data_IF_681909980455
#
_entry.id   IF_681909980455
#
_cell.length_a   1.000
_cell.length_b   1.000
_cell.length_c   1.000
_cell.angle_alpha   90.00
_cell.angle_beta   90.00
_cell.angle_gamma   90.00
#
_symmetry.space_group_name_H-M   'P 1'
#
loop_
_entity.id
_entity.type
_entity.pdbx_description
1 polymer ?
#
# COMPACT_ATOMS: atom_id res chain seq x y z
N UNK A 1 -33.43 44.68 -22.08
CA UNK A 1 -32.86 43.92 -23.28
C UNK A 1 -31.38 43.01 -22.96
N UNK A 2 -31.36 41.88 -23.59
CA UNK A 2 -30.83 40.58 -23.29
C UNK A 2 -29.68 40.17 -22.21
N UNK A 3 -29.57 39.50 -21.32
CA UNK A 3 -28.57 39.28 -20.63
C UNK A 3 -27.69 38.20 -22.17
N UNK A 4 -26.45 38.21 -22.13
CA UNK A 4 -25.68 37.39 -23.06
C UNK A 4 -24.97 36.55 -22.16
N UNK A 5 -25.71 35.13 -22.35
CA UNK A 5 -24.86 33.90 -21.26
C UNK A 5 -23.15 34.20 -22.48
N UNK A 6 -22.65 33.97 -21.10
CA UNK A 6 -20.76 33.15 -21.06
C UNK A 6 -20.99 32.16 -21.82
N UNK A 7 -20.50 31.64 -22.57
CA UNK A 7 -20.31 30.34 -23.14
C UNK A 7 -19.33 29.54 -22.05
N UNK A 8 -19.99 27.81 -21.93
CA UNK A 8 -19.73 26.99 -21.64
C UNK A 8 -18.23 26.60 -22.15
N UNK A 9 -17.16 26.41 -21.20
CA UNK A 9 -15.53 26.28 -21.08
C UNK A 9 -15.76 24.63 -22.17
N UNK A 10 -14.72 24.06 -23.46
CA UNK A 10 -14.37 23.48 -23.69
C UNK A 10 -14.16 22.05 -22.65
N UNK A 11 -15.47 21.04 -22.93
CA UNK A 11 -15.13 20.20 -22.03
C UNK A 11 -13.92 19.32 -22.46
N UNK A 12 -13.05 19.42 -21.27
CA UNK A 12 -12.24 18.47 -21.12
C UNK A 12 -12.33 16.84 -21.69
N UNK A 13 -11.67 16.15 -22.48
CA UNK A 13 -12.09 14.98 -23.14
C UNK A 13 -12.38 14.04 -21.78
N UNK A 14 -13.11 13.26 -22.04
CA UNK A 14 -13.50 12.01 -20.73
C UNK A 14 -12.43 11.20 -20.78
N UNK A 15 -11.37 11.37 -19.70
CA UNK A 15 -10.16 10.26 -19.32
C UNK A 15 -11.01 9.17 -18.78
N UNK A 16 -11.77 9.13 -18.55
CA UNK A 16 -12.70 7.48 -17.76
C UNK A 16 -14.00 7.03 -18.90
N UNK A 17 -14.15 5.62 -18.73
CA UNK A 17 -14.80 4.82 -19.48
C UNK A 17 -15.61 3.81 -18.71
N UNK A 18 -16.28 3.59 -18.54
CA UNK A 18 -17.39 2.48 -17.87
C UNK A 18 -16.53 0.92 -18.48
N UNK A 19 -16.28 0.33 -17.24
CA UNK A 19 -15.53 -1.11 -17.21
C UNK A 19 -16.98 -2.05 -17.87
N UNK A 20 -16.67 -3.15 -18.78
CA UNK A 20 -17.68 -4.04 -19.28
C UNK A 20 -17.61 -5.15 -18.68
N UNK A 21 -16.79 -5.44 -17.90
CA UNK A 21 -17.10 -6.33 -17.13
C UNK A 21 -16.05 -6.69 -15.85
N UNK A 22 -15.43 -7.40 -14.72
CA UNK A 22 -14.88 -7.35 -13.84
C UNK A 22 -13.60 -7.06 -13.77
N UNK A 23 -13.28 -6.00 -13.04
CA UNK A 23 -12.13 -5.12 -12.98
C UNK A 23 -10.76 -5.82 -13.65
N UNK A 24 -10.48 -7.20 -12.78
CA UNK A 24 -9.24 -8.22 -13.30
C UNK A 24 -9.26 -8.41 -14.91
N UNK A 25 -10.57 -8.85 -14.90
CA UNK A 25 -10.56 -9.25 -16.49
C UNK A 25 -10.21 -8.10 -17.57
N UNK A 26 -11.17 -6.94 -17.11
CA UNK A 26 -10.82 -5.23 -17.69
C UNK A 26 -9.12 -5.43 -18.17
N UNK A 27 -8.04 -5.40 -17.17
CA UNK A 27 -7.24 -5.29 -17.49
C UNK A 27 -5.86 -6.44 -17.90
N UNK A 28 -6.45 -7.68 -18.07
CA UNK A 28 -5.31 -8.72 -18.44
C UNK A 28 -6.36 -9.62 -19.57
N UNK A 29 -7.59 -9.02 -19.70
CA UNK A 29 -8.03 -9.75 -20.40
C UNK A 29 -8.57 -11.71 -20.45
N UNK A 30 -8.61 -11.92 -19.19
CA UNK A 30 -9.07 -13.32 -18.85
C UNK A 30 -9.90 -13.43 -17.43
N UNK A 31 -10.62 -13.88 -17.25
CA UNK A 31 -11.40 -13.99 -15.64
C UNK A 31 -10.52 -14.72 -14.94
N UNK A 32 -10.09 -14.24 -13.56
CA UNK A 32 -9.16 -14.27 -12.77
C UNK A 32 -9.60 -16.13 -12.25
N UNK A 33 -8.77 -16.87 -12.14
CA UNK A 33 -9.45 -18.27 -12.02
C UNK A 33 -8.24 -19.10 -10.99
N UNK A 34 -7.78 -20.58 -11.24
CA UNK A 34 -7.27 -20.95 -10.02
C UNK A 34 -5.72 -20.32 -10.27
N UNK A 35 -5.37 -20.12 -8.86
CA UNK A 35 -4.10 -19.59 -8.42
C UNK A 35 -2.88 -19.68 -9.38
N UNK A 36 -2.38 -21.31 -9.82
CA UNK A 36 -1.47 -21.13 -10.43
C UNK A 36 -1.97 -21.03 -12.25
N UNK A 37 -3.14 -21.06 -12.38
CA UNK A 37 -3.73 -20.73 -14.03
C UNK A 37 -3.29 -19.06 -14.27
N UNK A 38 -4.10 -18.60 -13.42
CA UNK A 38 -3.95 -16.97 -13.24
C UNK A 38 -2.42 -16.86 -13.24
N UNK A 39 -1.85 -17.57 -11.89
CA UNK A 39 0.30 -16.91 -12.40
C UNK A 39 0.47 -16.86 -13.85
N UNK A 40 0.09 -17.77 -14.22
CA UNK A 40 0.79 -18.79 -15.53
C UNK A 40 0.17 -17.74 -17.05
N UNK A 41 -0.77 -16.98 -16.61
CA UNK A 41 -1.10 -16.53 -17.42
C UNK A 41 -0.52 -14.92 -17.56
N UNK A 42 -0.65 -14.57 -16.31
CA UNK A 42 0.49 -13.40 -16.32
C UNK A 42 2.13 -13.54 -16.55
N UNK A 43 2.09 -12.53 -17.64
CA UNK A 43 3.70 -12.65 -18.01
C UNK A 43 4.26 -11.11 -17.12
N UNK A 44 5.58 -11.72 -16.43
CA UNK A 44 6.23 -10.32 -15.63
C UNK A 44 7.50 -10.62 -16.03
N UNK A 45 8.19 -9.19 -16.70
CA UNK A 45 9.63 -8.81 -17.06
C UNK A 45 10.06 -7.77 -15.97
N UNK A 46 11.18 -8.52 -15.71
CA UNK A 46 11.90 -6.88 -15.05
C UNK A 46 12.83 -6.32 -15.67
N UNK A 47 12.65 -5.33 -15.25
CA UNK A 47 13.67 -4.02 -15.98
C UNK A 47 14.65 -3.47 -15.02
N UNK A 48 15.58 -2.48 -15.23
CA UNK A 48 16.66 -2.04 -14.73
C UNK A 48 15.93 -1.09 -13.39
N UNK A 49 16.88 -1.60 -11.87
CA UNK A 49 16.02 -0.47 -10.85
C UNK A 49 15.14 -1.34 -10.22
N UNK A 50 14.64 -2.12 -10.30
CA UNK A 50 13.93 -3.07 -9.71
C UNK A 50 12.43 -2.46 -10.46
N UNK A 51 12.53 -2.33 -11.62
CA UNK A 51 11.28 -1.82 -12.33
C UNK A 51 10.72 -3.25 -12.97
N UNK A 52 9.08 -3.35 -13.23
CA UNK A 52 8.08 -4.55 -13.89
C UNK A 52 7.76 -3.64 -14.91
N UNK A 53 7.65 -4.79 -16.09
CA UNK A 53 6.12 -4.57 -16.87
C UNK A 53 5.71 -6.25 -16.78
N UNK A 54 4.15 -5.61 -16.50
CA UNK A 54 3.09 -7.18 -16.39
C UNK A 54 2.31 -7.30 -17.65
N UNK A 55 1.97 -8.41 -17.97
CA UNK A 55 1.53 -8.35 -19.50
C UNK A 55 0.45 -9.88 -19.08
N UNK A 56 -0.86 -9.07 -19.64
CA UNK A 56 -1.97 -10.28 -19.80
C UNK A 56 -1.94 -11.10 -21.04
N UNK A 57 -3.69 -11.48 -21.11
CA UNK A 57 -3.61 -12.27 -22.64
C UNK A 57 -4.50 -11.22 -23.27
N UNK A 58 -4.65 -9.88 -22.78
CA UNK A 58 -5.29 -8.76 -23.86
C UNK A 58 -4.16 -8.30 -24.64
N UNK A 59 -3.14 -9.04 -24.38
CA UNK A 59 -1.50 -7.82 -25.05
C UNK A 59 -1.61 -6.33 -24.27
N UNK A 60 -2.15 -6.13 -23.00
CA UNK A 60 -1.77 -4.49 -22.44
C UNK A 60 -0.57 -4.78 -22.01
N UNK A 61 0.24 -3.45 -21.61
CA UNK A 61 1.85 -3.83 -20.98
C UNK A 61 1.41 -2.68 -19.95
N UNK A 62 1.64 -3.01 -19.00
CA UNK A 62 1.57 -2.50 -17.23
C UNK A 62 2.71 -2.60 -17.03
N UNK A 63 3.48 -0.63 -17.10
CA UNK A 63 4.72 -0.47 -16.16
C UNK A 63 4.57 -0.25 -14.88
N UNK A 64 4.92 -1.13 -13.96
CA UNK A 64 5.06 -0.92 -12.52
C UNK A 64 5.43 -0.29 -11.64
N UNK A 65 6.45 0.53 -12.12
CA UNK A 65 7.40 0.65 -11.55
C UNK A 65 8.62 -0.28 -10.55
N UNK A 66 8.82 0.05 -9.40
CA UNK A 66 9.74 -0.86 -8.28
C UNK A 66 8.91 -0.79 -6.94
N UNK A 67 8.63 -2.43 -6.68
CA UNK A 67 8.10 -2.45 -5.49
C UNK A 67 9.00 -3.63 -4.32
N UNK A 68 8.98 -2.56 -3.13
CA UNK A 68 9.98 -3.49 -2.41
C UNK A 68 9.48 -3.18 -0.95
N UNK A 69 10.33 -3.48 -0.13
CA UNK A 69 9.21 -3.67 1.34
C UNK A 69 10.53 -3.41 2.43
N UNK A 70 11.03 -1.53 2.42
CA UNK A 70 11.98 -1.08 3.17
C UNK A 70 11.65 -1.07 4.65
N UNK A 71 12.68 -0.61 5.50
CA UNK A 71 12.65 -0.25 6.48
C UNK A 71 13.25 1.52 6.82
N UNK A 72 13.05 1.82 7.91
CA UNK A 72 13.45 3.07 7.94
C UNK A 72 14.54 3.55 7.43
N UNK A 73 16.22 2.97 7.97
CA UNK A 73 17.47 3.10 7.41
C UNK A 73 17.50 2.71 6.49
N UNK A 74 16.49 1.94 5.43
CA UNK A 74 16.45 1.87 3.88
C UNK A 74 15.96 2.90 3.48
N UNK A 75 15.12 3.85 3.82
CA UNK A 75 14.24 4.81 3.40
C UNK A 75 15.03 6.21 3.27
N UNK A 76 16.15 6.28 4.74
CA UNK A 76 16.70 7.27 4.90
C UNK A 76 18.09 7.20 3.85
N UNK A 77 18.28 6.35 3.51
CA UNK A 77 19.49 5.48 2.64
C UNK A 77 19.25 6.10 1.35
N UNK A 78 18.01 5.61 0.69
CA UNK A 78 17.41 6.05 -0.75
C UNK A 78 17.22 7.64 -0.64
N UNK A 79 16.83 8.22 0.06
CA UNK A 79 16.80 9.72 0.29
C UNK A 79 17.98 10.57 0.60
N UNK A 80 18.87 10.01 0.70
CA UNK A 80 20.25 10.48 1.13
C UNK A 80 20.91 10.39 -0.06
N UNK A 81 20.83 9.11 -1.00
CA UNK A 81 21.53 8.63 -2.11
C UNK A 81 20.65 9.63 -3.33
N UNK A 82 19.19 10.43 -3.16
CA UNK A 82 18.68 11.49 -4.10
C UNK A 82 19.04 12.47 -4.12
N UNK A 83 20.13 12.83 -3.34
CA UNK A 83 20.40 14.44 -2.49
C UNK A 83 19.62 15.11 -1.96
N UNK A 84 19.08 14.25 -0.25
CA UNK A 84 18.66 14.47 0.54
C UNK A 84 17.69 15.58 0.27
N UNK A 85 16.82 15.64 1.82
CA UNK A 85 15.97 16.87 1.84
C UNK A 85 15.92 17.98 1.72
N UNK A 86 17.03 18.33 2.01
CA UNK A 86 17.53 19.78 2.14
C UNK A 86 17.27 20.39 0.13
N UNK A 87 17.11 19.58 -0.52
CA UNK A 87 16.51 19.92 -1.85
C UNK A 87 14.81 19.86 -2.00
N UNK A 88 14.43 19.67 -1.14
CA UNK A 88 13.02 19.94 -1.19
C UNK A 88 12.40 20.83 -0.08
N UNK A 89 12.91 22.34 -0.56
CA UNK A 89 12.75 23.37 0.12
C UNK A 89 10.93 24.02 -0.03
N UNK A 90 10.72 24.16 1.10
CA UNK A 90 9.22 24.25 1.00
C UNK A 90 8.60 24.66 2.52
N UNK A 91 7.05 25.00 2.64
CA UNK A 91 6.49 25.07 3.94
C UNK A 91 5.44 23.86 4.00
N UNK A 92 5.41 22.94 4.80
CA UNK A 92 5.30 22.07 5.50
C UNK A 92 3.31 22.24 5.46
N UNK A 93 2.30 21.80 4.83
CA UNK A 93 0.75 22.13 4.86
C UNK A 93 -0.13 20.94 5.50
N UNK A 94 -0.43 20.99 6.09
CA UNK A 94 -1.52 19.83 6.54
C UNK A 94 -2.75 20.24 6.67
N UNK A 95 -3.62 19.40 6.03
CA UNK A 95 -5.46 20.13 5.74
C UNK A 95 -6.13 18.76 6.29
N UNK A 96 -7.00 18.42 6.55
CA UNK A 96 -8.05 17.37 6.92
C UNK A 96 -8.54 17.46 4.95
N UNK A 97 -9.01 16.66 4.24
CA UNK A 97 -9.41 16.17 3.15
C UNK A 97 -10.75 14.96 3.39
N UNK A 98 -12.10 15.01 2.24
CA UNK A 98 -12.79 13.75 2.81
C UNK A 98 -13.31 13.28 1.27
N UNK A 99 -13.18 12.35 1.07
CA UNK A 99 -13.32 11.88 -0.43
C UNK A 99 -13.12 10.43 -0.85
N UNK A 100 -13.48 10.12 -1.78
CA UNK A 100 -12.58 8.19 -2.60
C UNK A 100 -11.52 8.55 -2.86
N UNK A 101 -10.98 7.99 -2.16
CA UNK A 101 -9.64 7.78 -2.10
C UNK A 101 -8.48 7.40 -3.64
N UNK A 102 -9.58 6.78 -4.67
CA UNK A 102 -9.89 6.01 -6.43
C UNK A 102 -9.83 7.36 -7.03
N UNK A 103 -10.44 8.21 -6.63
CA UNK A 103 -10.90 9.43 -7.13
C UNK A 103 -9.57 10.56 -7.06
N UNK A 104 -9.33 10.27 -5.55
CA UNK A 104 -7.60 11.19 -5.64
C UNK A 104 -6.45 10.89 -6.20
N UNK A 105 -6.41 9.53 -6.41
CA UNK A 105 -5.52 8.50 -7.28
C UNK A 105 -5.70 8.92 -8.88
N UNK A 106 -6.54 9.21 -9.04
CA UNK A 106 -6.67 9.04 -10.51
C UNK A 106 -7.23 10.70 -10.88
N UNK A 107 -6.99 11.76 -9.97
CA UNK A 107 -6.91 12.58 -10.40
C UNK A 107 -5.27 13.06 -10.73
N UNK A 108 -5.21 14.03 -12.13
CA UNK A 108 -4.23 14.57 -12.95
C UNK A 108 -2.89 15.78 -11.61
N UNK A 109 -3.92 16.18 -10.95
CA UNK A 109 -3.45 16.87 -9.58
C UNK A 109 -2.78 16.09 -8.61
N UNK A 110 -2.73 14.96 -8.92
CA UNK A 110 -1.86 14.03 -7.40
C UNK A 110 -1.24 13.02 -8.39
N UNK A 111 -0.41 13.44 -9.89
CA UNK A 111 0.31 13.05 -10.45
C UNK A 111 1.45 12.84 -9.76
N UNK A 112 2.21 11.47 -9.57
CA UNK A 112 3.46 10.97 -8.21
C UNK A 112 3.42 11.47 -6.88
N UNK A 113 2.23 11.96 -6.50
CA UNK A 113 1.93 12.20 -5.36
C UNK A 113 1.72 10.74 -4.27
N UNK A 114 2.27 10.58 -3.16
CA UNK A 114 2.13 9.29 -2.41
C UNK A 114 1.09 8.92 -1.39
N UNK A 115 0.34 8.08 -1.61
CA UNK A 115 -0.50 7.27 -0.81
C UNK A 115 -0.22 6.82 0.30
N UNK A 116 -0.45 7.01 1.35
CA UNK A 116 -0.65 5.79 2.41
C UNK A 116 -1.52 4.70 2.10
N UNK A 117 -1.62 3.70 1.90
CA UNK A 117 -2.69 2.18 1.89
C UNK A 117 -2.85 1.84 3.29
N UNK A 118 -3.59 1.85 3.91
CA UNK A 118 -4.17 0.93 5.31
C UNK A 118 -4.41 -0.61 4.27
N UNK A 119 -2.82 -1.10 4.60
CA UNK A 119 -2.96 -2.44 4.68
C UNK A 119 -2.45 -3.59 5.18
N UNK A 120 -2.21 -4.38 5.12
CA UNK A 120 -2.16 -5.85 5.62
C UNK A 120 -0.62 -6.09 5.78
N UNK A 121 -0.03 -6.47 6.68
CA UNK A 121 1.41 -7.07 6.77
C UNK A 121 2.28 -7.56 6.11
N UNK A 122 1.34 -7.85 4.86
CA UNK A 122 1.73 -8.95 3.98
C UNK A 122 1.51 -8.17 2.27
N UNK A 123 1.35 -7.08 2.44
CA UNK A 123 0.95 -5.95 1.23
C UNK A 123 -0.61 -6.21 0.49
N UNK A 124 -1.10 -7.17 0.80
CA UNK A 124 -2.54 -7.71 0.23
C UNK A 124 -3.92 -7.08 1.29
N UNK A 125 -4.72 -7.35 0.56
CA UNK A 125 -6.12 -6.55 0.99
C UNK A 125 -7.34 -7.63 1.21
N UNK A 126 -6.91 -8.50 2.15
CA UNK A 126 -7.74 -9.61 2.54
C UNK A 126 -9.41 -9.17 3.30
N UNK A 127 -10.13 -9.45 2.98
CA UNK A 127 -11.47 -9.25 4.48
C UNK A 127 -11.12 -9.83 5.57
N UNK A 128 -10.09 -10.82 5.72
CA UNK A 128 -10.07 -11.38 7.20
C UNK A 128 -8.99 -12.45 7.06
N UNK A 129 -8.47 -13.03 8.29
CA UNK A 129 -7.34 -13.87 8.47
C UNK A 129 -7.36 -15.42 7.68
N UNK A 130 -8.56 -16.06 7.37
CA UNK A 130 -9.02 -16.77 6.88
C UNK A 130 -8.90 -16.79 5.16
N UNK A 131 -8.77 -15.61 5.11
CA UNK A 131 -8.83 -15.94 3.30
C UNK A 131 -7.31 -15.48 2.98
N UNK A 132 -6.95 -16.38 1.93
CA UNK A 132 -5.39 -16.55 1.31
C UNK A 132 -5.31 -16.00 0.20
N UNK A 133 -3.66 -15.80 -0.04
CA UNK A 133 -3.35 -15.33 -1.74
C UNK A 133 -4.39 -15.87 -2.91
N UNK A 134 -4.14 -17.22 -2.74
CA UNK A 134 -4.11 -18.17 -3.35
C UNK A 134 -6.35 -18.42 -3.86
N UNK A 135 -6.56 -17.19 -3.03
CA UNK A 135 -8.55 -16.67 -3.21
C UNK A 135 -8.49 -15.80 -4.69
N UNK A 136 -7.52 -15.40 -4.77
CA UNK A 136 -7.65 -14.22 -5.72
C UNK A 136 -7.87 -12.51 -4.98
N UNK A 137 -7.70 -12.00 -6.32
CA UNK A 137 -8.24 -10.35 -6.12
C UNK A 137 -9.25 -9.75 -6.41
N UNK A 138 -10.04 -10.53 -7.31
CA UNK A 138 -10.93 -9.91 -7.98
C UNK A 138 -11.90 -9.60 -7.05
N UNK A 139 -12.54 -10.25 -6.04
CA UNK A 139 -13.15 -10.13 -4.86
C UNK A 139 -13.00 -8.43 -4.16
N UNK A 140 -11.62 -8.37 -4.14
CA UNK A 140 -11.22 -6.75 -3.10
C UNK A 140 -12.73 -5.82 -3.38
N UNK A 141 -13.28 -5.96 -4.70
CA UNK A 141 -14.31 -5.07 -4.76
C UNK A 141 -16.17 -4.52 -4.06
N UNK A 142 -15.88 -6.05 -3.10
CA UNK A 142 -16.48 -6.72 -2.20
C UNK A 142 -16.61 -5.69 -0.79
N UNK A 143 -15.06 -5.38 -0.53
CA UNK A 143 -14.44 -4.87 0.78
C UNK A 143 -14.23 -3.28 0.61
N UNK A 144 -14.93 -2.41 1.16
CA UNK A 144 -15.51 -1.39 1.11
C UNK A 144 -14.60 -0.66 2.18
N UNK A 145 -13.40 -0.86 2.39
CA UNK A 145 -12.27 -0.11 2.70
C UNK A 145 -11.39 0.57 2.01
N UNK A 146 -10.52 1.13 2.78
CA UNK A 146 -9.75 1.66 1.91
C UNK A 146 -8.51 1.55 1.39
N UNK A 147 -8.20 0.07 1.66
CA UNK A 147 -7.24 -0.46 0.92
C UNK A 147 -7.54 -1.46 0.12
N UNK A 148 -8.60 -1.97 -0.62
CA UNK A 148 -9.29 -2.30 -1.84
C UNK A 148 -9.35 -1.46 -2.39
N UNK A 149 -9.68 -0.07 -2.08
CA UNK A 149 -10.18 1.07 -2.83
C UNK A 149 -9.03 1.23 -3.51
N UNK A 150 -7.77 1.37 -3.21
CA UNK A 150 -5.99 1.95 -3.52
C UNK A 150 -6.10 0.57 -4.46
N UNK A 151 -5.96 -0.69 -3.79
CA UNK A 151 -5.51 -1.80 -4.57
C UNK A 151 -5.92 -1.71 -6.10
N UNK A 152 -7.28 -1.77 -6.18
CA UNK A 152 -8.39 -2.12 -7.30
C UNK A 152 -8.01 -1.02 -8.30
N UNK A 153 -7.49 0.87 -8.14
CA UNK A 153 -7.25 1.63 -8.53
C UNK A 153 -5.92 1.10 -9.61
N UNK A 154 -4.99 0.94 -8.68
CA UNK A 154 -3.43 0.22 -9.02
C UNK A 154 -3.41 -1.15 -9.67
N UNK A 155 -4.76 -1.46 -10.01
CA UNK A 155 -4.94 -3.19 -10.31
C UNK A 155 -3.66 -4.47 -10.48
N UNK A 156 -2.32 -3.54 -11.88
CA UNK A 156 -1.87 -4.46 -12.72
C UNK A 156 -0.84 -4.33 -11.18
N UNK A 157 -0.68 -3.33 -10.61
CA UNK A 157 0.35 -3.50 -9.12
C UNK A 157 -0.27 -4.48 -8.01
N UNK A 158 -1.18 -4.37 -8.25
CA UNK A 158 -2.03 -5.33 -7.28
C UNK A 158 -1.63 -6.89 -7.56
N UNK A 159 -2.54 -7.12 -8.80
CA UNK A 159 -1.83 -8.49 -9.55
C UNK A 159 -0.22 -8.94 -9.22
N UNK A 160 0.79 -7.89 -9.37
CA UNK A 160 2.26 -8.08 -9.36
C UNK A 160 2.25 -8.82 -7.75
N UNK A 161 1.87 -7.72 -6.85
CA UNK A 161 2.26 -7.89 -5.01
C UNK A 161 1.46 -9.30 -4.93
N UNK A 162 0.18 -9.75 -5.64
CA UNK A 162 -0.04 -10.81 -5.55
C UNK A 162 0.46 -12.54 -6.16
N UNK A 163 0.29 -12.23 -7.60
CA UNK A 163 0.88 -13.27 -7.87
C UNK A 163 2.35 -13.55 -8.78
N UNK A 164 3.07 -12.39 -8.55
CA UNK A 164 4.80 -12.70 -9.24
C UNK A 164 5.81 -12.30 -8.14
N UNK A 165 5.50 -11.22 -6.67
CA UNK A 165 6.32 -10.50 -6.25
C UNK A 165 7.17 -11.99 -5.96
N UNK A 166 8.28 -11.85 -5.61
CA UNK A 166 9.35 -12.91 -4.58
C UNK A 166 9.37 -12.72 -3.45
N UNK A 167 8.82 -13.88 -3.00
CA UNK A 167 8.90 -14.16 -1.54
C UNK A 167 9.95 -15.26 -1.14
N UNK A 168 10.81 -15.35 -0.66
CA UNK A 168 11.94 -16.62 0.04
C UNK A 168 11.94 -16.83 -1.74
N UNK A 169 12.44 -16.09 -2.34
CA UNK A 169 13.18 -16.70 -4.00
C UNK A 169 11.46 -17.45 -4.42
N UNK A 170 10.16 -17.58 -4.40
CA UNK A 170 9.73 -18.12 -5.08
C UNK A 170 8.67 -17.40 -5.59
N UNK A 171 7.99 -17.48 -6.68
CA UNK A 171 6.78 -16.54 -7.67
C UNK A 171 5.90 -16.30 -7.12
N UNK A 172 5.36 -15.16 -6.34
CA UNK A 172 4.19 -14.71 -5.77
C UNK A 172 3.86 -14.81 -3.78
N UNK A 173 2.61 -14.82 -3.93
CA UNK A 173 2.31 -15.13 -2.71
C UNK A 173 1.23 -16.62 -2.13
N UNK A 174 1.67 -17.30 -1.16
CA UNK A 174 1.20 -17.92 -0.73
C UNK A 174 0.52 -17.93 0.48
N UNK A 175 -0.75 -19.32 1.17
CA UNK A 175 -1.04 -19.70 2.39
C UNK A 175 0.57 -19.56 3.09
N UNK A 176 1.72 -20.77 2.76
CA UNK A 176 2.65 -20.59 3.72
C UNK A 176 3.50 -19.75 3.53
N UNK A 177 3.53 -18.82 2.49
CA UNK A 177 4.41 -17.81 1.87
C UNK A 177 4.17 -16.65 1.64
N UNK A 178 4.27 -15.64 3.06
CA UNK A 178 3.85 -14.06 2.54
C UNK A 178 4.93 -13.13 2.81
N UNK A 179 4.73 -12.20 2.11
CA UNK A 179 5.54 -11.06 2.86
C UNK A 179 5.30 -10.46 4.25
N UNK A 180 6.07 -10.44 5.15
CA UNK A 180 6.20 -10.00 6.81
C UNK A 180 6.57 -9.31 6.96
N UNK A 181 5.72 -7.96 6.44
CA UNK A 181 6.80 -6.54 7.20
C UNK A 181 6.93 -6.32 8.44
N UNK A 182 6.17 -7.22 9.25
CA UNK A 182 6.49 -7.20 10.85
C UNK A 182 7.71 -7.84 11.90
N UNK A 183 8.44 -8.77 10.70
CA UNK A 183 9.54 -10.01 10.63
C UNK A 183 10.15 -8.97 11.65
N UNK A 184 11.25 -8.30 11.18
CA UNK A 184 12.02 -7.86 12.09
C UNK A 184 12.05 -7.14 13.34
N UNK A 185 10.93 -6.48 13.64
CA UNK A 185 10.48 -5.98 14.51
C UNK A 185 9.89 -6.61 15.41
N UNK A 186 9.30 -8.28 15.11
CA UNK A 186 8.97 -8.94 16.22
C UNK A 186 9.83 -9.60 16.91
N UNK A 187 10.93 -9.77 16.06
CA UNK A 187 12.06 -10.93 16.09
C UNK A 187 13.28 -9.49 17.00
N UNK A 188 13.22 -8.94 17.44
CA UNK A 188 13.64 -7.65 18.04
C UNK A 188 13.32 -7.27 19.41
N UNK A 189 12.34 -7.60 19.13
CA UNK A 189 11.02 -7.73 20.75
C UNK A 189 11.30 -9.11 21.61
N UNK A 190 11.38 -10.07 20.98
CA UNK A 190 11.95 -11.48 21.84
C UNK A 190 11.69 -12.50 19.81
N UNK A 191 11.81 -13.96 20.55
CA UNK A 191 11.64 -15.06 19.42
C UNK A 191 10.49 -14.71 18.43
N UNK A 192 10.47 -15.37 17.26
CA UNK A 192 9.50 -15.36 16.51
C UNK A 192 8.60 -15.82 16.94
N UNK A 193 7.36 -15.51 16.74
CA UNK A 193 5.62 -16.08 17.18
C UNK A 193 5.93 -16.24 18.97
N UNK A 194 6.71 -15.84 19.24
CA UNK A 194 6.78 -15.67 20.67
C UNK A 194 5.38 -14.57 21.43
N UNK A 195 5.31 -13.17 20.77
CA UNK A 195 4.21 -12.52 21.37
C UNK A 195 2.86 -12.62 21.10
N UNK A 196 3.33 -12.39 19.24
CA UNK A 196 2.27 -12.63 18.00
C UNK A 196 2.57 -13.04 16.98
N UNK A 197 1.40 -14.11 16.93
CA UNK A 197 1.30 -14.87 15.64
C UNK A 197 0.95 -13.87 14.31
N UNK A 198 1.51 -14.31 13.07
CA UNK A 198 1.05 -13.33 11.87
C UNK A 198 0.24 -14.42 11.25
N UNK A 199 -1.05 -14.04 10.96
CA UNK A 199 -2.39 -15.24 9.90
C UNK A 199 -2.73 -14.55 8.98
N UNK A 200 -2.24 -14.74 7.90
CA UNK A 200 -2.54 -13.67 6.50
C UNK A 200 -2.87 -12.72 6.17
N UNK A 201 -1.51 -11.81 7.03
CA UNK A 201 -0.89 -10.29 7.23
C UNK A 201 -1.77 -9.81 8.36
N UNK A 202 -2.44 -10.69 9.34
CA UNK A 202 -3.05 -10.32 10.39
C UNK A 202 -2.22 -10.29 11.76
N UNK A 203 -2.73 -9.82 12.93
CA UNK A 203 -1.98 -9.67 14.35
C UNK A 203 -2.62 -10.61 14.77
N UNK A 204 -1.99 -11.67 15.47
CA UNK A 204 -2.83 -12.37 16.43
C UNK A 204 -2.03 -12.53 18.05
N UNK A 205 -2.91 -12.32 18.87
CA UNK A 205 -2.15 -12.50 20.46
C UNK A 205 -3.09 -12.88 21.43
N UNK A 206 -2.78 -13.46 22.47
CA UNK A 206 -3.25 -13.74 23.75
C UNK A 206 -2.92 -13.19 24.59
N UNK A 207 -3.62 -12.75 25.64
CA UNK A 207 -3.65 -11.46 26.67
C UNK A 207 -2.00 -11.57 27.44
N UNK A 208 -1.62 -13.08 27.52
CA UNK A 208 -0.84 -13.42 28.61
C UNK A 208 1.08 -13.02 27.70
N UNK A 209 0.58 -12.99 26.61
CA UNK A 209 1.84 -13.13 25.47
C UNK A 209 1.37 -11.13 25.27
N UNK A 210 0.99 -10.06 25.03
CA UNK A 210 0.40 -9.20 25.25
C UNK A 210 1.11 -8.68 26.22
N UNK A 211 0.84 -9.15 27.71
CA UNK A 211 1.42 -8.92 28.90
C UNK A 211 2.78 -9.25 29.24
N UNK A 212 3.44 -9.89 28.59
CA UNK A 212 4.50 -10.16 28.66
C UNK A 212 5.08 -8.87 27.64
N UNK A 213 4.90 -9.06 26.43
CA UNK A 213 5.15 -7.72 25.12
C UNK A 213 5.44 -6.50 25.80
N UNK A 214 4.34 -5.95 26.14
CA UNK A 214 3.97 -4.95 27.52
C UNK A 214 4.85 -4.53 28.07
N UNK A 215 5.25 -5.56 28.91
CA UNK A 215 6.39 -5.49 30.14
C UNK A 215 8.17 -5.46 29.25
N UNK A 216 8.00 -5.95 28.52
CA UNK A 216 9.37 -5.56 27.74
C UNK A 216 9.49 -4.71 27.04
N UNK A 217 8.37 -4.23 26.48
CA UNK A 217 8.58 -2.47 25.73
C UNK A 217 8.71 -1.75 27.00
N UNK A 218 8.02 -1.31 28.03
CA UNK A 218 8.07 -0.41 29.81
C UNK A 218 10.10 -1.16 29.49
N UNK A 219 10.37 -2.16 29.75
CA UNK A 219 11.70 -1.87 30.02
C UNK A 219 12.64 -1.09 28.77
N UNK A 220 12.50 -0.64 27.97
CA UNK A 220 12.67 -0.30 26.94
C UNK A 220 13.55 1.36 26.94
N UNK A 221 13.89 1.59 27.35
CA UNK A 221 14.70 3.14 26.94
C UNK A 221 14.09 3.74 25.71
N UNK A 222 13.81 5.32 25.61
CA UNK A 222 13.23 5.93 24.65
C UNK A 222 14.19 5.47 23.29
N UNK A 223 15.63 5.85 23.22
CA UNK A 223 16.75 5.05 21.94
C UNK A 223 16.30 3.93 22.04
N UNK A 224 16.13 2.41 22.87
CA UNK A 224 16.13 1.73 22.00
C UNK A 224 14.61 1.21 21.33
N UNK A 225 13.14 1.97 22.26
CA UNK A 225 12.26 2.19 21.52
C UNK A 225 12.25 2.57 19.98
N UNK A 226 13.19 3.26 19.58
CA UNK A 226 13.36 3.89 18.32
C UNK A 226 13.88 2.70 17.63
N UNK A 227 14.83 2.76 18.12
CA UNK A 227 15.46 1.51 17.19
C UNK A 227 14.86 0.12 16.92
N UNK A 228 13.85 -0.07 17.94
CA UNK A 228 12.83 -1.31 17.75
C UNK A 228 11.61 -0.74 16.36
N UNK A 229 11.28 0.56 16.34
CA UNK A 229 10.57 0.86 15.24
C UNK A 229 11.39 1.40 14.08
N UNK A 230 12.44 1.35 14.32
CA UNK A 230 13.58 1.41 12.88
C UNK A 230 13.35 -0.24 11.71
N UNK A 231 13.49 -1.23 12.65
CA UNK A 231 12.90 -2.58 12.30
C UNK A 231 11.85 -2.69 11.54
N UNK A 232 10.85 -1.56 11.53
CA UNK A 232 9.12 -2.16 10.86
C UNK A 232 9.39 -1.40 9.46
N UNK A 233 9.25 -2.51 8.78
CA UNK A 233 9.28 -2.35 6.99
C UNK A 233 7.83 -1.98 6.54
N UNK A 234 7.78 -1.46 5.59
CA UNK A 234 6.59 -1.71 4.75
C UNK A 234 6.75 -1.58 3.62
N UNK A 235 5.16 -1.69 2.65
CA UNK A 235 5.55 -2.21 1.42
C UNK A 235 5.60 -0.67 0.92
N UNK A 236 6.46 -0.40 -0.50
CA UNK A 236 6.70 0.54 -1.53
C UNK A 236 6.24 0.14 -2.76
N UNK A 237 5.35 0.58 -3.16
CA UNK A 237 5.04 0.53 -4.79
C UNK A 237 5.31 1.60 -5.48
N UNK A 238 6.69 2.10 -6.24
CA UNK A 238 6.91 3.38 -6.72
C UNK A 238 6.23 3.02 -8.61
N UNK A 239 5.66 4.37 -8.57
CA UNK A 239 5.37 4.92 -10.10
C UNK A 239 4.18 4.19 -10.73
N UNK A 240 3.52 3.45 -9.54
CA UNK A 240 2.50 2.67 -9.85
C UNK A 240 1.61 3.37 -11.33
N UNK A 241 1.05 2.50 -12.49
CA UNK A 241 -0.50 3.01 -12.85
C UNK A 241 -1.05 3.38 -11.94
N UNK A 242 -1.82 4.33 -12.31
CA UNK A 242 -3.76 4.19 -11.89
C UNK A 242 -4.80 4.10 -13.19
N UNK A 243 -5.28 2.39 -13.39
CA UNK A 243 -5.92 2.20 -14.11
C UNK A 243 -7.39 2.57 -13.93
N UNK A 244 -8.13 2.88 -12.70
CA UNK A 244 -9.43 3.15 -13.10
C UNK A 244 -9.68 3.79 -11.37
N UNK A 245 -10.96 4.66 -11.09
CA UNK A 245 -11.57 4.72 -9.98
C UNK A 245 -12.70 4.40 -9.69
N UNK A 246 -13.58 4.26 -8.68
CA UNK A 246 -14.82 4.19 -8.80
C UNK A 246 -15.08 2.67 -8.88
N UNK A 247 -14.12 1.76 -8.09
CA UNK A 247 -13.83 0.81 -7.18
C UNK A 247 -13.69 -0.54 -8.82
N UNK A 248 -13.06 0.05 -9.97
CA UNK A 248 -12.80 -0.31 -11.27
C UNK A 248 -13.72 -0.70 -11.99
N UNK A 249 -15.06 0.64 -11.60
CA UNK A 249 -16.09 0.64 -12.50
C UNK A 249 -15.76 1.33 -13.48
N UNK A 250 -14.86 2.62 -13.61
CA UNK A 250 -14.66 3.52 -14.37
C UNK A 250 -12.72 3.47 -14.60
N UNK A 251 -13.13 2.90 -15.90
CA UNK A 251 -10.89 3.04 -16.64
C UNK A 251 -10.61 4.04 -16.87
N UNK A 252 -9.67 4.81 -16.21
CA UNK A 252 -8.56 5.72 -16.50
C UNK A 252 -7.71 4.85 -17.19
N UNK A 253 -7.14 5.83 -18.86
CA UNK A 253 -6.25 5.54 -19.54
C UNK A 253 -5.32 6.73 -19.68
N UNK A 254 -4.86 6.93 -18.80
CA UNK A 254 -3.69 8.03 -18.85
C UNK A 254 -2.31 6.80 -18.49
N UNK A 255 -1.17 6.52 -19.18
CA UNK A 255 -0.06 6.52 -19.05
C UNK A 255 0.97 6.98 -18.16
N UNK A 256 0.60 8.47 -18.22
CA UNK A 256 1.33 9.59 -17.14
C UNK A 256 1.17 9.12 -15.75
N UNK A 257 0.00 9.05 -15.51
CA UNK A 257 -0.93 9.11 -14.21
C UNK A 257 -0.43 7.90 -13.16
N UNK A 258 0.64 7.90 -12.75
CA UNK A 258 1.75 6.90 -11.52
C UNK A 258 1.71 7.48 -10.14
N UNK A 259 1.37 7.04 -9.14
CA UNK A 259 1.67 7.49 -7.92
C UNK A 259 2.30 6.45 -7.33
N UNK A 260 3.00 6.92 -6.22
CA UNK A 260 3.41 5.92 -5.54
C UNK A 260 2.64 5.73 -4.16
N UNK A 261 2.03 4.04 -3.71
CA UNK A 261 1.62 3.69 -2.95
C UNK A 261 2.61 3.28 -1.81
N UNK A 262 2.44 3.37 -0.34
CA UNK A 262 2.72 3.12 1.05
C UNK A 262 2.04 2.26 1.68
N UNK A 263 2.07 0.76 1.48
CA UNK A 263 1.29 -0.38 2.59
C UNK A 263 1.54 -0.10 3.94
N UNK A 264 1.29 0.87 4.21
CA UNK A 264 1.34 0.77 5.97
C UNK A 264 0.04 -0.26 6.33
N UNK A 265 0.35 -0.92 7.42
CA UNK A 265 -0.28 -2.01 8.42
C UNK A 265 -0.23 -1.13 9.91
N UNK A 266 -1.14 -1.39 10.26
CA UNK A 266 -1.59 -1.66 11.66
C UNK A 266 -1.92 -2.79 12.55
N UNK A 267 -1.78 -2.62 14.15
CA UNK A 267 -2.20 -3.88 14.16
C UNK A 267 -3.81 -4.61 14.11
N UNK A 268 -4.30 -5.69 13.97
CA UNK A 268 -5.62 -6.44 13.98
C UNK A 268 -5.94 -6.67 15.23
N UNK A 269 -6.13 -5.17 15.96
CA UNK A 269 -6.23 -4.76 17.56
C UNK A 269 -7.47 -5.82 17.44
N UNK A 270 -8.70 -5.53 16.76
CA UNK A 270 -10.25 -6.76 17.13
C UNK A 270 -10.67 -7.76 16.67
N UNK A 271 -9.51 -8.36 16.36
CA UNK A 271 -9.42 -9.91 15.64
C UNK A 271 -8.57 -10.93 16.45
N UNK A 272 -8.39 -10.36 17.74
CA UNK A 272 -8.12 -11.85 19.17
C UNK A 272 -8.69 -11.35 20.00
N UNK A 273 -9.77 -10.86 20.02
CA UNK A 273 -10.75 -10.56 21.09
C UNK A 273 -9.86 -10.16 22.79
N UNK A 274 -8.73 -9.63 22.46
CA UNK A 274 -8.51 -9.03 23.52
C UNK A 274 -8.69 -7.71 23.63
N UNK A 275 -8.57 -7.10 25.18
CA UNK A 275 -8.28 -5.42 24.89
C UNK A 275 -7.52 -4.48 24.50
N UNK A 276 -8.55 -3.69 23.94
CA UNK A 276 -7.55 -2.64 23.13
C UNK A 276 -6.85 -1.94 23.78
N UNK A 277 -6.32 -1.65 25.24
CA UNK A 277 -5.18 -1.13 26.30
C UNK A 277 -4.02 -2.46 26.81
N UNK A 278 -4.14 -3.56 26.10
CA UNK A 278 -3.04 -4.72 26.28
C UNK A 278 -2.59 -4.02 24.73
N UNK A 279 -2.98 -3.83 23.51
CA UNK A 279 -2.55 -3.69 22.34
C UNK A 279 -1.37 -2.09 22.25
N UNK A 280 -2.07 -1.80 23.07
CA UNK A 280 -2.02 -0.21 22.95
C UNK A 280 -0.41 0.13 22.79
N UNK A 281 0.56 -0.03 23.84
CA UNK A 281 1.97 0.06 23.51
C UNK A 281 2.37 -0.75 22.16
N UNK A 282 2.13 -1.69 21.81
CA UNK A 282 2.83 -2.40 20.86
C UNK A 282 2.41 -1.48 19.00
N UNK A 283 0.65 -1.59 19.29
CA UNK A 283 0.54 -0.47 18.14
C UNK A 283 0.99 0.74 17.77
N UNK A 284 1.27 1.13 19.13
CA UNK A 284 1.82 2.82 18.71
C UNK A 284 2.79 2.48 18.30
N UNK A 285 4.13 1.99 18.41
CA UNK A 285 5.59 1.45 17.81
C UNK A 285 5.22 1.36 16.16
N UNK A 286 4.32 0.63 15.71
CA UNK A 286 3.96 -0.02 14.43
C UNK A 286 3.35 1.53 13.82
N UNK A 287 2.44 1.91 14.29
CA UNK A 287 1.55 3.38 13.79
C UNK A 287 2.79 4.51 13.51
N UNK A 288 3.46 4.93 14.59
CA UNK A 288 4.76 5.74 14.81
C UNK A 288 5.74 5.59 13.55
N UNK A 289 6.07 4.31 13.93
CA UNK A 289 7.23 3.71 12.65
C UNK A 289 6.73 3.86 10.82
N UNK A 290 5.22 3.31 10.83
CA UNK A 290 4.58 3.38 9.33
C UNK A 290 4.38 4.65 8.81
N UNK A 291 3.79 6.10 10.12
CA UNK A 291 3.77 7.53 9.44
C UNK A 291 5.28 7.76 8.94
N UNK A 292 6.35 7.79 10.15
CA UNK A 292 7.33 8.09 9.62
C UNK A 292 8.04 7.32 8.57
N UNK A 293 8.04 6.15 8.36
CA UNK A 293 8.45 5.76 7.00
C UNK A 293 7.44 6.16 5.89
N UNK A 294 6.43 6.30 5.92
CA UNK A 294 5.28 6.63 4.84
C UNK A 294 5.98 8.11 3.85
N UNK A 295 6.60 9.28 5.08
CA UNK A 295 6.91 10.60 4.80
C UNK A 295 8.49 10.11 4.41
N UNK A 296 9.30 9.43 4.62
CA UNK A 296 10.29 9.42 3.90
C UNK A 296 10.24 8.63 2.38
N UNK A 297 9.52 7.77 2.02
CA UNK A 297 8.88 6.81 1.12
C UNK A 297 8.37 8.21 0.30
N UNK A 298 7.67 9.23 0.76
CA UNK A 298 7.45 10.32 0.37
C UNK A 298 8.31 11.44 -0.26
N UNK A 299 9.54 11.58 0.97
CA UNK A 299 10.64 12.60 0.52
C UNK A 299 11.57 11.70 -0.82
N UNK A 300 11.50 10.45 -0.75
CA UNK A 300 12.14 9.84 -2.13
C UNK A 300 11.49 10.02 -3.34
N UNK A 301 10.00 9.79 -3.16
CA UNK A 301 9.10 10.34 -4.08
C UNK A 301 9.10 11.45 -5.06
N UNK A 302 9.39 12.26 -4.06
CA UNK A 302 9.04 13.89 -4.38
C UNK A 302 10.72 13.93 -5.00
N UNK A 303 11.97 13.65 -4.40
CA UNK A 303 12.87 13.71 -5.51
C UNK A 303 13.18 13.13 -6.56
N UNK A 304 12.99 11.64 -6.65
CA UNK A 304 12.22 11.17 -8.30
C UNK A 304 11.65 12.48 -9.17
N UNK A 305 11.05 12.79 -8.59
CA UNK A 305 10.01 13.15 -9.62
C UNK A 305 10.24 15.02 -9.51
N UNK A 306 11.37 15.86 -8.77
CA UNK A 306 11.08 17.09 -8.38
C UNK A 306 10.59 17.96 -9.27
N UNK A 307 10.28 17.72 -10.06
CA UNK A 307 9.96 19.03 -11.55
C UNK A 307 8.83 18.97 -11.42
N UNK A 308 7.85 18.29 -10.98
CA UNK A 308 6.10 18.32 -11.07
C UNK A 308 6.04 18.61 -9.47
N UNK A 309 4.99 19.27 -9.42
CA UNK A 309 4.96 20.09 -7.81
C UNK A 309 4.31 19.09 -7.39
N UNK A 310 3.05 17.96 -7.67
CA UNK A 310 2.39 17.18 -6.94
C UNK A 310 3.08 15.82 -6.48
N UNK A 311 4.06 15.55 -6.87
CA UNK A 311 5.27 14.54 -6.23
C UNK A 311 5.62 14.78 -4.79
N UNK A 312 5.26 16.33 -4.14
CA UNK A 312 5.51 17.29 -2.90
C UNK A 312 3.92 16.19 -2.10
N UNK A 313 2.88 16.11 -2.97
CA UNK A 313 1.69 15.64 -2.07
C UNK A 313 1.91 14.17 -1.27
N UNK A 314 1.58 14.22 0.01
CA UNK A 314 1.32 13.02 0.87
C UNK A 314 -0.48 12.97 1.16
N UNK A 315 -0.94 11.64 0.83
CA UNK A 315 -2.30 11.56 1.00
C UNK A 315 -1.96 10.46 2.71
N UNK A 316 -2.25 10.79 3.89
CA UNK A 316 -2.29 9.87 5.14
C UNK A 316 -3.61 9.59 5.33
N UNK A 317 -3.49 8.37 5.77
CA UNK A 317 -4.92 7.91 5.86
C UNK A 317 -4.97 7.13 7.96
N UNK A 318 -6.37 7.17 8.49
CA UNK A 318 -6.29 6.83 9.92
C UNK A 318 -5.81 5.31 9.64
N UNK A 319 -4.33 5.02 9.21
CA UNK A 319 -4.08 3.43 9.69
C UNK A 319 -4.77 2.46 10.96
N UNK A 320 -5.57 1.78 10.43
CA UNK A 320 -6.24 1.03 11.84
C UNK A 320 -7.19 1.39 12.62
N UNK A 321 -7.15 2.55 12.13
CA UNK A 321 -8.93 3.48 13.16
C UNK A 321 -9.94 2.93 12.78
N UNK A 322 -10.22 1.74 11.77
CA UNK A 322 -11.64 1.56 11.42
C UNK A 322 -11.70 -0.18 12.18
N UNK A 323 -11.71 -1.07 10.61
CA UNK A 323 -12.28 -2.46 11.32
C UNK A 323 -11.08 -3.11 12.11
N UNK A 324 -9.64 -2.76 11.96
CA UNK A 324 -9.16 -3.37 13.07
C UNK A 324 -8.57 -2.61 14.28
N UNK A 325 -9.70 -1.68 14.83
CA UNK A 325 -9.70 -1.20 15.84
C UNK A 325 -8.43 -0.88 16.73
N UNK A 326 -7.79 -0.10 16.06
CA UNK A 326 -6.33 0.77 16.95
C UNK A 326 -7.13 1.83 17.56
N UNK A 327 -6.30 2.46 19.01
CA UNK A 327 -6.69 3.17 19.90
C UNK A 327 -6.18 4.28 19.38
#
# INVERSE_FOLDING_TARGET
QKAVAASASPSQPRRTWPARGDWFKELFGFQEVSYPVTQGLLKATALKGGQWVLQGENEELWRLGRFWTPNLDELEMEVAMLGGTDKLPGRLRVQNIVGDVADFLASEENRHATFQVASQFNCLEFPGPSVTPERGITDYVCDKTQGPACSIACGPATAFRNYVVAVDGERGQTTSRQIDNLRDLRSRLGEPGQYIKMKGGYTMAQDKDLRKLNYAIEQLSQSQKKAVQRELRVGVHEDVPVTSCQWGRMQLRDDKQTVTQVFGSACSVSYSGNGQSLWAPFARLVLQASYEATLWAAAAAALRHGAVPSARRVFLTCLGGGVFGNP
#
